data_IF_927582186099
#
_entry.id   IF_927582186099
#
_cell.length_a   1.000
_cell.length_b   1.000
_cell.length_c   1.000
_cell.angle_alpha   90.00
_cell.angle_beta   90.00
_cell.angle_gamma   90.00
#
_symmetry.space_group_name_H-M   'P 1'
#
loop_
_entity.id
_entity.type
_entity.pdbx_description
1 polymer ?
#
# COMPACT_ATOMS: atom_id res chain seq x y z
N UNK A 1 -14.52 -23.39 -16.38
CA UNK A 1 -14.49 -21.77 -15.80
C UNK A 1 -13.17 -21.38 -16.87
N UNK A 2 -13.10 -20.54 -17.57
CA UNK A 2 -11.83 -20.27 -18.19
C UNK A 2 -11.37 -19.70 -17.59
N UNK A 3 -9.90 -19.96 -17.53
CA UNK A 3 -8.86 -19.42 -16.31
C UNK A 3 -8.40 -18.39 -16.85
N UNK A 4 -8.51 -17.15 -16.17
CA UNK A 4 -8.58 -15.49 -16.31
C UNK A 4 -6.80 -15.71 -16.92
N UNK A 5 -6.28 -15.21 -17.96
CA UNK A 5 -5.02 -14.88 -18.35
C UNK A 5 -4.71 -13.81 -17.68
N UNK A 6 -3.63 -13.49 -16.85
CA UNK A 6 -3.06 -12.79 -16.27
C UNK A 6 -1.44 -12.28 -16.80
N UNK A 7 -1.46 -11.17 -16.72
CA UNK A 7 -0.18 -10.64 -17.36
C UNK A 7 0.48 -9.59 -16.18
N UNK A 8 1.61 -9.50 -15.24
CA UNK A 8 1.69 -8.76 -14.83
C UNK A 8 3.31 -8.14 -15.86
N UNK A 9 3.40 -7.07 -15.41
CA UNK A 9 4.04 -6.17 -15.78
C UNK A 9 3.63 -4.38 -15.28
N UNK A 10 4.64 -3.72 -15.78
CA UNK A 10 4.63 -2.06 -14.98
C UNK A 10 3.51 -1.81 -15.42
N UNK A 11 2.88 -0.88 -14.59
CA UNK A 11 2.17 0.10 -14.13
C UNK A 11 1.77 1.57 -15.49
N UNK A 12 0.93 1.08 -16.36
CA UNK A 12 0.78 2.10 -17.55
C UNK A 12 -0.21 3.20 -17.09
N UNK A 13 0.49 4.66 -17.29
CA UNK A 13 0.15 5.70 -16.56
C UNK A 13 -1.51 6.12 -17.16
N UNK A 14 -2.19 5.83 -17.80
CA UNK A 14 -3.34 5.40 -18.43
C UNK A 14 -4.65 4.80 -17.14
N UNK A 15 -3.55 3.77 -16.47
CA UNK A 15 -4.26 3.32 -15.45
C UNK A 15 -3.63 3.65 -13.96
N UNK A 16 -3.32 4.84 -13.56
CA UNK A 16 -3.17 5.72 -12.68
C UNK A 16 -4.71 5.81 -12.06
N UNK A 17 -5.92 6.45 -12.49
CA UNK A 17 -7.01 6.53 -11.89
C UNK A 17 -7.59 4.99 -11.59
N UNK A 18 -7.38 4.05 -12.27
CA UNK A 18 -7.94 2.41 -11.13
C UNK A 18 -7.18 2.40 -10.39
N UNK A 19 -5.71 2.93 -10.51
CA UNK A 19 -4.89 2.44 -9.25
C UNK A 19 -5.31 2.87 -7.84
N UNK A 20 -6.18 4.33 -7.98
CA UNK A 20 -6.50 5.50 -7.40
C UNK A 20 -7.74 5.10 -6.61
N UNK A 21 -8.73 4.05 -7.09
CA UNK A 21 -9.54 3.48 -7.35
C UNK A 21 -9.69 1.97 -6.09
N UNK A 22 -8.57 1.51 -6.85
CA UNK A 22 -8.11 0.55 -6.10
C UNK A 22 -7.63 0.98 -4.24
N UNK A 23 -6.76 1.77 -4.63
CA UNK A 23 -6.50 2.43 -3.18
C UNK A 23 -7.43 2.92 -2.39
N UNK A 24 -8.36 3.78 -2.61
CA UNK A 24 -9.52 4.25 -2.05
C UNK A 24 -10.58 3.07 -1.22
N UNK A 25 -10.49 2.03 -2.04
CA UNK A 25 -11.39 0.88 -1.90
C UNK A 25 -10.77 -0.24 -1.29
N UNK A 26 -9.48 -0.20 -1.44
CA UNK A 26 -8.29 -1.36 -0.73
C UNK A 26 -8.16 -0.78 0.60
N UNK A 27 -7.55 0.44 1.14
CA UNK A 27 -7.50 1.20 2.32
C UNK A 27 -9.11 1.46 2.74
N UNK A 28 -9.77 1.29 2.57
CA UNK A 28 -11.31 1.81 3.04
C UNK A 28 -11.24 3.60 3.44
N UNK A 29 -10.55 4.15 2.47
CA UNK A 29 -11.09 5.41 2.49
C UNK A 29 -12.02 6.57 2.52
N UNK A 30 -13.13 6.00 1.97
CA UNK A 30 -14.23 6.48 1.99
C UNK A 30 -14.94 6.25 3.29
N UNK A 31 -14.51 5.40 4.44
CA UNK A 31 -14.92 5.51 5.79
C UNK A 31 -14.12 7.03 6.68
N UNK A 32 -13.72 7.99 5.74
CA UNK A 32 -13.07 8.98 6.37
C UNK A 32 -13.68 10.06 6.09
N UNK A 33 -14.37 10.28 4.64
CA UNK A 33 -14.89 11.49 4.38
C UNK A 33 -15.97 11.20 3.09
N UNK A 34 -17.18 11.49 2.81
CA UNK A 34 -17.89 11.08 1.52
C UNK A 34 -17.85 11.97 0.59
N UNK A 35 -16.75 13.24 1.23
CA UNK A 35 -16.41 14.01 0.09
C UNK A 35 -15.81 13.53 -1.03
N UNK A 36 -16.24 13.27 -2.36
CA UNK A 36 -15.37 12.29 -3.70
C UNK A 36 -14.77 12.94 -4.07
N UNK A 37 -14.30 14.24 -3.84
CA UNK A 37 -13.23 15.04 -4.43
C UNK A 37 -12.06 14.79 -3.36
N UNK A 38 -12.69 14.98 -2.67
CA UNK A 38 -11.13 14.99 -1.12
C UNK A 38 -10.61 13.58 -1.09
N UNK A 39 -11.67 12.70 -1.23
CA UNK A 39 -11.00 11.36 -1.74
C UNK A 39 -10.53 10.68 -2.84
N UNK A 40 -10.50 11.65 -3.81
CA UNK A 40 -10.01 11.40 -5.37
C UNK A 40 -8.27 12.06 -4.99
N UNK A 41 -8.50 13.30 -4.36
CA UNK A 41 -7.33 14.21 -4.03
C UNK A 41 -6.35 13.53 -3.50
N UNK A 42 -6.87 12.86 -2.09
CA UNK A 42 -6.06 11.51 -1.36
C UNK A 42 -5.03 11.01 -1.73
N UNK A 43 -6.15 10.12 -2.60
CA UNK A 43 -5.91 8.73 -2.91
C UNK A 43 -4.92 9.45 -4.67
N UNK A 44 -4.99 10.03 -5.61
CA UNK A 44 -3.58 10.40 -5.97
C UNK A 44 -2.62 10.87 -5.33
N UNK A 45 -2.73 12.12 -4.10
CA UNK A 45 -1.45 11.99 -3.68
C UNK A 45 -1.08 10.64 -2.56
N UNK A 46 -1.62 9.92 -1.97
CA UNK A 46 -1.30 8.23 -1.76
C UNK A 46 -0.39 7.90 -2.52
N UNK A 47 -0.98 8.02 -4.10
CA UNK A 47 -0.45 7.08 -5.06
C UNK A 47 0.67 7.34 -5.72
N UNK A 48 1.21 8.74 -5.92
CA UNK A 48 1.71 9.76 -6.37
C UNK A 48 3.57 9.29 -5.34
N UNK A 49 3.10 9.42 -3.48
CA UNK A 49 3.73 9.07 -3.00
C UNK A 49 4.52 7.40 -2.93
N UNK A 50 3.50 7.02 -2.78
CA UNK A 50 4.25 5.59 -3.49
C UNK A 50 4.91 5.28 -4.50
N UNK A 51 4.64 5.85 -5.17
CA UNK A 51 5.25 5.94 -6.86
C UNK A 51 6.45 6.45 -6.94
N UNK A 52 6.89 7.20 -6.19
CA UNK A 52 7.74 8.07 -5.77
C UNK A 52 9.26 7.25 -5.14
N UNK A 53 8.67 6.33 -4.07
CA UNK A 53 9.45 5.76 -3.04
C UNK A 53 9.21 4.52 -3.92
N UNK A 54 8.45 3.65 -4.69
CA UNK A 54 9.07 2.30 -4.95
C UNK A 54 10.25 1.97 -6.05
N UNK A 55 11.24 1.49 -5.11
CA UNK A 55 11.94 0.26 -6.48
C UNK A 55 11.11 -0.86 -7.45
N UNK A 56 9.89 -1.35 -6.84
CA UNK A 56 9.25 -2.03 -7.71
C UNK A 56 8.06 -1.73 -7.93
N UNK A 57 7.33 -1.93 -8.83
CA UNK A 57 6.19 -1.51 -9.29
C UNK A 57 5.03 -2.40 -10.62
N UNK A 58 4.50 -3.40 -9.77
CA UNK A 58 3.77 -5.07 -10.59
C UNK A 58 2.63 -4.16 -11.00
N UNK A 59 2.06 -4.75 -11.74
CA UNK A 59 0.70 -4.60 -12.13
C UNK A 59 0.29 -5.76 -12.66
N UNK A 60 -1.03 -6.56 -12.27
CA UNK A 60 -1.61 -7.48 -12.66
C UNK A 60 -2.52 -6.64 -13.76
N UNK A 61 -2.57 -7.50 -15.04
CA UNK A 61 -3.55 -7.45 -16.06
C UNK A 61 -4.54 -8.62 -17.02
N UNK A 62 -5.49 -8.45 -16.76
CA UNK A 62 -6.35 -9.61 -17.76
C UNK A 62 -6.81 -8.17 -19.32
N UNK A 63 -5.94 -8.83 -20.39
CA UNK A 63 -6.13 -8.05 -21.65
C UNK A 63 -5.66 -6.65 -21.11
N UNK A 64 -6.14 -5.82 -21.35
CA UNK A 64 -6.14 -4.37 -21.34
C UNK A 64 -6.69 -3.97 -19.47
N UNK A 65 -7.45 -4.65 -19.19
CA UNK A 65 -7.75 -4.19 -17.85
C UNK A 65 -6.66 -4.28 -16.49
N UNK A 66 -6.57 -3.19 -16.42
CA UNK A 66 -5.98 -3.46 -14.44
C UNK A 66 -6.67 -4.32 -13.21
N UNK A 67 -6.17 -5.40 -13.24
CA UNK A 67 -6.86 -6.10 -12.02
C UNK A 67 -6.17 -6.08 -10.66
N UNK A 68 -4.82 -5.63 -10.33
CA UNK A 68 -4.26 -5.74 -9.29
C UNK A 68 -3.04 -4.97 -9.37
N UNK A 69 -2.09 -4.34 -7.96
CA UNK A 69 -1.44 -3.47 -8.00
C UNK A 69 -0.31 -3.85 -6.83
N UNK A 70 1.13 -3.87 -6.70
CA UNK A 70 1.62 -4.03 -5.90
C UNK A 70 3.08 -3.63 -5.70
N UNK A 71 3.74 -2.52 -5.10
CA UNK A 71 4.42 -1.59 -5.43
C UNK A 71 5.44 -2.03 -3.89
N UNK A 72 6.64 -1.94 -4.05
CA UNK A 72 7.93 -1.93 -3.04
C UNK A 72 8.53 -1.48 -3.06
N UNK A 73 9.51 -0.76 -1.62
CA UNK A 73 10.64 -0.09 -1.31
C UNK A 73 11.74 -1.18 -0.87
N UNK A 74 12.61 -0.99 -2.07
CA UNK A 74 13.39 -2.10 -1.76
C UNK A 74 15.07 -0.95 -1.71
N UNK A 75 15.73 -0.93 -0.24
CA UNK A 75 16.91 0.02 0.60
C UNK A 75 17.91 0.16 -0.64
N UNK A 76 18.26 -1.47 -1.39
CA UNK A 76 19.35 -1.12 -2.07
C UNK A 76 18.99 -0.84 -3.55
N UNK A 77 17.85 -0.89 -3.54
CA UNK A 77 17.80 -0.36 -5.58
C UNK A 77 17.50 0.86 -5.69
N UNK A 78 17.31 1.51 -7.36
CA UNK A 78 17.09 2.61 -7.44
C UNK A 78 15.43 2.71 -7.34
N UNK A 79 15.08 3.91 -7.45
CA UNK A 79 13.40 4.41 -7.56
C UNK A 79 13.11 3.81 -9.19
N UNK A 80 12.07 3.20 -9.31
CA UNK A 80 11.59 3.77 -10.74
C UNK A 80 11.12 4.73 -11.22
N UNK A 81 10.45 5.42 -10.16
CA UNK A 81 9.75 6.95 -11.03
C UNK A 81 9.64 7.88 -10.43
N UNK A 82 11.00 8.69 -11.20
CA UNK A 82 11.18 10.21 -10.29
C UNK A 82 10.71 11.10 -11.39
N UNK A 83 9.18 11.92 -11.18
CA UNK A 83 9.00 12.85 -11.74
C UNK A 83 9.00 13.91 -10.78
N UNK A 84 9.34 14.97 -11.47
CA UNK A 84 9.64 16.24 -11.13
C UNK A 84 8.26 16.67 -10.17
N UNK A 85 7.12 16.51 -11.55
CA UNK A 85 5.92 17.67 -11.60
C UNK A 85 5.19 16.42 -10.10
N UNK A 86 5.49 15.41 -10.08
CA UNK A 86 5.09 14.32 -8.54
C UNK A 86 5.60 15.04 -7.85
N UNK A 87 6.98 14.89 -7.48
CA UNK A 87 7.73 15.58 -6.21
C UNK A 87 7.00 16.66 -5.57
N UNK A 88 6.89 17.45 -6.61
CA UNK A 88 6.49 19.34 -6.74
C UNK A 88 4.94 18.93 -5.76
N UNK A 89 4.30 18.42 -6.59
CA UNK A 89 2.63 17.78 -6.02
C UNK A 89 2.92 17.18 -4.88
N UNK A 90 3.33 16.75 -4.46
CA UNK A 90 3.68 15.47 -3.14
C UNK A 90 3.95 16.62 -2.05
N UNK A 91 5.17 17.13 -2.74
CA UNK A 91 5.40 18.40 -1.60
C UNK A 91 4.37 19.87 -0.98
N UNK A 92 3.77 20.21 -2.40
CA UNK A 92 2.87 20.65 -1.85
C UNK A 92 1.60 20.27 -1.22
N UNK A 93 1.19 19.15 -1.51
CA UNK A 93 0.39 18.25 -0.66
C UNK A 93 0.42 18.19 1.26
N UNK A 94 1.56 17.36 1.08
CA UNK A 94 2.43 17.54 2.85
C UNK A 94 2.31 18.77 3.33
N UNK A 95 2.95 20.20 2.42
CA UNK A 95 3.18 21.04 3.44
C UNK A 95 1.18 21.66 3.56
N UNK A 96 0.06 21.56 2.86
CA UNK A 96 -1.10 22.03 3.19
C UNK A 96 -1.52 20.89 4.40
N UNK A 97 -1.29 19.61 4.27
CA UNK A 97 -1.79 19.19 5.35
C UNK A 97 -1.30 19.34 5.97
N UNK A 98 0.54 19.92 6.46
CA UNK A 98 0.98 20.19 7.87
C UNK A 98 0.55 21.43 8.42
N UNK A 99 -0.07 22.19 7.62
CA UNK A 99 -1.02 23.34 8.22
C UNK A 99 -2.51 22.80 8.62
N UNK A 100 -3.12 21.89 8.38
CA UNK A 100 -4.48 21.17 9.18
C UNK A 100 -4.29 19.76 9.81
N UNK A 101 -4.32 20.20 10.83
CA UNK A 101 -4.27 18.80 11.75
C UNK A 101 -4.93 17.51 11.98
N UNK A 102 -4.73 16.98 10.56
CA UNK A 102 -5.19 16.29 10.09
C UNK A 102 -5.05 14.73 11.43
N UNK A 103 -6.08 14.20 11.95
CA UNK A 103 -5.95 12.79 12.85
C UNK A 103 -5.04 11.63 12.31
N UNK A 104 -4.00 11.57 11.13
CA UNK A 104 -3.31 10.85 10.53
C UNK A 104 -1.78 10.50 11.47
N UNK A 105 -1.50 11.56 12.42
CA UNK A 105 -0.28 11.15 13.53
C UNK A 105 -0.45 9.64 13.73
N UNK A 106 -1.45 9.87 14.36
CA UNK A 106 -1.43 8.33 15.27
C UNK A 106 -1.44 7.08 14.61
N UNK A 107 -1.85 6.80 13.05
CA UNK A 107 -1.87 5.75 12.41
C UNK A 107 -0.11 5.66 12.13
N UNK A 108 0.72 6.79 11.75
CA UNK A 108 2.27 6.91 11.36
C UNK A 108 2.96 6.91 12.48
N UNK A 109 2.53 7.08 13.82
CA UNK A 109 3.33 7.15 15.00
C UNK A 109 3.08 5.01 15.62
N UNK A 110 2.18 4.83 15.37
CA UNK A 110 1.66 3.49 15.84
C UNK A 110 2.62 2.66 14.68
N UNK A 111 2.73 2.89 13.32
CA UNK A 111 3.73 2.45 12.41
C UNK A 111 5.27 2.45 13.07
N UNK A 112 5.48 3.92 13.01
CA UNK A 112 6.81 3.94 13.63
C UNK A 112 7.04 3.36 15.12
N UNK A 113 6.39 3.05 15.61
CA UNK A 113 6.71 2.25 17.30
C UNK A 113 6.54 1.16 16.73
N UNK A 114 5.80 0.55 15.89
CA UNK A 114 6.27 -1.07 15.67
C UNK A 114 7.57 -1.35 15.01
N UNK A 115 7.53 -0.60 13.79
CA UNK A 115 8.80 -0.48 13.00
C UNK A 115 9.98 -0.59 14.36
N UNK A 116 9.57 0.50 14.56
CA UNK A 116 11.18 0.48 15.85
C UNK A 116 11.56 -1.25 16.91
N UNK A 117 10.63 -1.37 17.68
CA UNK A 117 10.91 -2.58 18.10
C UNK A 117 10.98 -3.80 16.88
N UNK A 118 10.37 -3.73 15.88
CA UNK A 118 10.73 -4.92 14.83
C UNK A 118 12.59 -4.43 14.50
N UNK A 119 12.83 -3.44 14.16
CA UNK A 119 14.08 -3.22 13.90
C UNK A 119 15.36 -3.88 15.09
N UNK A 120 14.79 -3.85 15.97
CA UNK A 120 15.90 -4.12 16.97
C UNK A 120 16.34 -5.54 16.90
N UNK A 121 15.55 -6.30 16.13
CA UNK A 121 15.67 -7.68 15.97
C UNK A 121 15.65 -8.07 14.85
N UNK A 122 15.53 -7.13 14.10
CA UNK A 122 15.50 -7.67 12.38
C UNK A 122 16.32 -6.32 11.49
N UNK A 123 16.83 -6.55 10.56
CA UNK A 123 17.44 -5.67 9.38
C UNK A 123 16.35 -6.00 8.27
N UNK A 124 15.46 -5.70 7.76
CA UNK A 124 14.64 -5.28 6.49
C UNK A 124 15.53 -5.37 5.12
N UNK A 125 15.30 -5.94 3.89
CA UNK A 125 15.64 -5.23 2.94
C UNK A 125 14.75 -4.08 2.50
N UNK A 126 13.24 -4.27 2.51
CA UNK A 126 12.24 -3.65 2.09
C UNK A 126 10.98 -3.67 2.58
N UNK A 127 10.20 -2.79 1.96
CA UNK A 127 8.71 -2.40 2.83
C UNK A 127 7.69 -2.39 1.39
N UNK A 128 6.92 -3.43 1.74
CA UNK A 128 5.87 -3.30 0.77
C UNK A 128 5.16 -2.44 0.64
N UNK A 129 4.67 -1.26 0.46
CA UNK A 129 4.43 0.21 0.17
C UNK A 129 2.72 -0.05 -0.08
N UNK A 130 2.72 -0.52 -1.26
CA UNK A 130 1.44 -0.65 -1.43
C UNK A 130 0.98 -2.20 -2.15
N UNK A 131 -0.18 -2.21 -2.01
CA UNK A 131 -1.05 -3.62 -2.29
C UNK A 131 -2.28 -3.80 -2.89
N UNK A 132 -2.86 -3.16 -3.70
CA UNK A 132 -4.37 -3.60 -4.07
C UNK A 132 -4.50 -4.43 -4.97
N UNK A 133 -5.91 -5.53 -5.22
CA UNK A 133 -6.43 -6.06 -6.20
C UNK A 133 -7.81 -5.61 -6.23
N UNK A 134 -8.54 -5.53 -7.36
CA UNK A 134 -9.85 -4.93 -8.00
C UNK A 134 -10.75 -5.73 -6.38
N UNK A 135 -11.30 -5.58 -6.20
CA UNK A 135 -12.39 -6.06 -5.02
C UNK A 135 -13.49 -6.82 -6.09
N UNK A 136 -13.58 -6.44 -7.53
CA UNK A 136 -14.75 -7.03 -7.89
C UNK A 136 -14.36 -8.79 -8.58
N UNK A 137 -13.08 -8.62 -8.47
CA UNK A 137 -12.80 -10.06 -8.89
C UNK A 137 -11.48 -10.64 -7.96
N UNK A 138 -12.12 -10.29 -6.36
CA UNK A 138 -11.17 -11.00 -5.34
C UNK A 138 -11.28 -12.93 -5.50
N UNK A 139 -10.21 -13.62 -4.85
CA UNK A 139 -10.52 -14.71 -4.95
C UNK A 139 -9.96 -15.39 -5.81
N UNK A 140 -9.77 -14.66 -6.81
CA UNK A 140 -8.97 -15.39 -8.44
C UNK A 140 -7.54 -15.50 -8.39
N UNK A 141 -6.86 -15.30 -7.18
CA UNK A 141 -5.15 -15.47 -7.08
C UNK A 141 -4.51 -14.67 -7.31
N UNK A 142 -4.99 -13.28 -7.69
CA UNK A 142 -4.12 -12.14 -8.46
C UNK A 142 -3.37 -11.50 -7.32
N UNK A 143 -3.47 -12.03 -5.98
CA UNK A 143 -2.54 -10.99 -5.11
C UNK A 143 -1.51 -12.53 -4.94
N UNK A 144 -1.96 -13.61 -4.75
CA UNK A 144 -1.18 -14.20 -4.67
C UNK A 144 -0.01 -14.34 -5.58
N UNK A 145 -0.57 -14.61 -7.52
CA UNK A 145 0.53 -13.88 -8.25
C UNK A 145 1.37 -12.98 -8.18
N UNK A 146 0.96 -11.60 -7.58
CA UNK A 146 1.80 -10.42 -7.51
C UNK A 146 2.98 -10.27 -6.84
N UNK A 147 2.55 -11.20 -4.76
CA UNK A 147 3.48 -11.56 -4.23
C UNK A 147 4.38 -12.53 -4.72
N UNK A 148 3.92 -13.69 -5.90
CA UNK A 148 5.02 -14.67 -6.01
C UNK A 148 5.95 -13.80 -7.27
N UNK A 149 5.52 -12.87 -7.82
CA UNK A 149 6.59 -12.35 -8.76
C UNK A 149 7.29 -10.86 -7.77
N UNK A 150 7.13 -10.73 -7.04
CA UNK A 150 8.00 -9.58 -6.02
C UNK A 150 8.95 -11.04 -5.59
N UNK A 151 8.44 -12.06 -4.83
CA UNK A 151 9.46 -13.27 -4.82
C UNK A 151 10.42 -14.04 -5.63
N UNK A 152 10.30 -13.42 -6.77
CA UNK A 152 10.99 -14.00 -7.67
C UNK A 152 11.95 -13.23 -8.18
N UNK A 153 11.77 -11.39 -8.42
CA UNK A 153 12.61 -10.82 -8.33
C UNK A 153 13.35 -10.25 -6.98
N UNK A 154 12.56 -10.31 -5.77
CA UNK A 154 13.84 -10.51 -4.53
C UNK A 154 14.26 -11.44 -3.68
N UNK A 155 14.56 -12.87 -4.40
CA UNK A 155 14.24 -13.91 -3.46
C UNK A 155 16.08 -13.88 -2.30
N UNK A 156 15.16 -13.96 -1.59
CA UNK A 156 15.92 -14.07 -0.05
C UNK A 156 15.93 -12.96 0.68
N UNK A 157 15.68 -11.65 0.61
CA UNK A 157 14.78 -10.41 0.73
C UNK A 157 13.73 -11.14 1.80
N UNK A 158 14.54 -9.82 3.29
CA UNK A 158 12.92 -10.26 4.06
C UNK A 158 12.22 -8.80 4.05
N UNK A 159 11.10 -8.61 3.62
CA UNK A 159 10.16 -7.34 3.70
C UNK A 159 9.00 -7.61 4.74
N UNK A 160 8.96 -6.21 4.94
CA UNK A 160 7.55 -6.02 5.91
C UNK A 160 6.80 -4.96 5.28
N UNK A 161 5.18 -4.87 5.96
CA UNK A 161 4.45 -3.89 6.07
C UNK A 161 4.01 -3.89 6.17
N UNK A 162 2.78 -3.16 6.42
CA UNK A 162 1.68 -2.76 7.71
C UNK A 162 0.68 -2.62 6.55
N UNK A 163 -0.82 -3.14 7.86
CA UNK A 163 -1.87 -2.92 7.84
C UNK A 163 -2.63 -3.18 8.56
N UNK A 164 -4.18 -3.31 8.58
CA UNK A 164 -4.61 -2.41 10.05
C UNK A 164 -6.04 -3.66 9.30
N UNK A 165 -6.96 -3.98 11.00
CA UNK A 165 -8.13 -4.52 11.01
C UNK A 165 -9.52 -4.20 9.70
N UNK A 166 -8.96 -3.02 9.35
CA UNK A 166 -10.23 -2.61 8.14
C UNK A 166 -9.44 -3.69 7.06
N UNK A 167 -8.46 -3.63 7.02
CA UNK A 167 -7.78 -4.16 5.79
C UNK A 167 -8.02 -6.12 5.45
N UNK A 168 -7.69 -6.37 4.46
CA UNK A 168 -7.67 -8.00 4.20
C UNK A 168 -6.03 -8.34 5.12
N UNK A 169 -5.78 -8.21 6.01
CA UNK A 169 -4.40 -8.86 6.49
C UNK A 169 -4.56 -10.06 7.08
N UNK A 170 -5.68 -11.33 7.24
CA UNK A 170 -5.47 -12.14 7.53
C UNK A 170 -4.90 -13.16 5.75
N UNK A 171 -4.97 -11.87 4.43
CA UNK A 171 -4.45 -12.69 3.48
C UNK A 171 -2.76 -13.19 3.55
N UNK A 172 -2.22 -11.90 4.16
CA UNK A 172 -0.93 -11.69 4.53
C UNK A 172 -0.58 -13.22 5.62
N UNK A 173 -1.41 -13.32 6.71
CA UNK A 173 -1.49 -14.76 7.34
C UNK A 173 -1.32 -15.89 6.74
N UNK A 174 -2.14 -16.17 5.50
CA UNK A 174 -2.42 -17.35 4.82
C UNK A 174 -1.25 -17.32 3.71
N UNK A 175 -0.46 -15.93 3.13
CA UNK A 175 0.70 -15.83 2.74
C UNK A 175 1.91 -16.51 3.29
N UNK A 176 2.14 -16.68 4.84
CA UNK A 176 3.13 -16.93 5.97
C UNK A 176 4.38 -15.71 6.04
N UNK A 177 3.14 -14.61 6.10
CA UNK A 177 3.95 -13.51 6.94
C UNK A 177 3.46 -13.60 8.21
N UNK A 178 4.64 -13.37 8.79
CA UNK A 178 4.66 -13.40 10.64
C UNK A 178 4.04 -12.34 11.11
N UNK A 179 3.04 -11.69 11.96
CA UNK A 179 2.96 -10.53 12.89
C UNK A 179 3.46 -10.44 14.10
N UNK A 180 4.50 -9.50 13.50
CA UNK A 180 5.31 -8.88 14.44
C UNK A 180 5.05 -7.73 15.52
N UNK A 181 4.45 -6.72 15.04
CA UNK A 181 3.50 -5.51 15.89
C UNK A 181 1.93 -5.89 15.56
N UNK A 182 1.49 -5.19 16.61
CA UNK A 182 0.64 -4.83 16.68
C UNK A 182 -0.28 -3.85 17.83
N UNK A 183 -0.66 -2.89 17.09
CA UNK A 183 -1.10 -1.66 18.11
C UNK A 183 -2.42 -0.92 18.05
N UNK A 184 -3.23 -0.93 19.11
CA UNK A 184 -4.78 -0.03 18.87
C UNK A 184 -4.20 1.23 18.91
N UNK A 185 -5.36 2.13 17.27
CA UNK A 185 -5.28 3.57 17.65
C UNK A 185 -6.43 4.02 18.11
N UNK A 186 -6.77 5.21 17.92
CA UNK A 186 -8.36 5.76 17.99
C UNK A 186 -7.60 7.41 16.44
N UNK A 187 -8.40 7.62 15.78
CA UNK A 187 -8.39 8.44 14.82
C UNK A 187 -9.48 9.02 15.02
N UNK A 188 -9.19 10.33 14.73
CA UNK A 188 -10.50 11.29 14.75
C UNK A 188 -11.06 11.86 13.17
N UNK A 189 -12.03 11.22 12.73
CA UNK A 189 -12.31 12.37 11.51
C UNK A 189 -13.54 13.67 12.42
N UNK A 190 -13.19 14.63 11.80
CA UNK A 190 -14.48 15.73 12.84
C UNK A 190 -14.53 15.51 13.77
N UNK A 191 -15.82 15.07 13.63
CA UNK A 191 -16.85 14.58 15.27
C UNK A 191 -16.80 13.57 15.22
N UNK A 192 -16.23 12.47 14.81
CA UNK A 192 -16.27 10.98 14.68
C UNK A 192 -15.00 10.14 15.10
N UNK A 193 -15.21 9.39 15.89
CA UNK A 193 -13.49 8.82 16.35
C UNK A 193 -13.64 6.78 16.25
N UNK A 194 -12.73 6.87 15.03
CA UNK A 194 -12.67 5.17 14.90
C UNK A 194 -11.44 4.57 15.15
N UNK A 195 -11.69 3.65 15.67
CA UNK A 195 -10.64 2.70 16.47
C UNK A 195 -10.52 1.87 15.24
N UNK A 196 -9.00 1.42 15.46
CA UNK A 196 -8.02 0.72 14.78
C UNK A 196 -7.12 -0.21 15.49
N UNK A 197 -6.88 -1.41 14.77
CA UNK A 197 -6.12 -2.34 15.26
C UNK A 197 -4.97 -2.56 13.86
N UNK A 198 -3.85 -1.59 13.91
CA UNK A 198 -2.59 -1.68 13.50
C UNK A 198 -1.80 -2.91 13.16
N UNK A 199 -1.64 -3.18 12.20
CA UNK A 199 -0.24 -4.37 12.40
C UNK A 199 1.20 -3.98 11.74
N UNK A 200 2.25 -4.82 12.00
CA UNK A 200 3.57 -5.01 10.99
C UNK A 200 3.84 -6.58 10.79
N UNK A 201 3.65 -7.21 9.72
CA UNK A 201 3.73 -7.87 9.06
C UNK A 201 4.82 -7.87 8.56
N UNK A 202 6.18 -9.27 8.60
CA UNK A 202 7.16 -9.63 7.75
C UNK A 202 7.54 -10.86 7.07
N UNK A 203 8.36 -10.87 6.29
CA UNK A 203 8.53 -12.18 5.88
C UNK A 203 9.64 -12.23 4.90
N UNK A 204 10.52 -13.69 4.96
CA UNK A 204 11.28 -13.96 3.57
C UNK A 204 10.91 -14.40 2.69
N UNK A 205 11.18 -13.60 1.30
CA UNK A 205 10.66 -14.00 0.29
C UNK A 205 11.28 -15.36 -0.49
#
# INVERSE_FOLDING_TARGET
>A
MLKLKIEIKELARKDHNKAIDFAIKGMNFNRYTENKLGLYLYGRYFLNSELERASQVLAAYTGDRLVGVLMADMKAEPKMHTSFWSKLYVKMVNFAMSLVKVGLDSYDEANKAMFNEYSKNANPDGEICFFAVDPTIQGKGIGTLLLEELGRHEKGKLVYLYTDDNCNYLFYEYKGFERLGEKEIKMGFGKETVSLTCFLYSKQL
#
